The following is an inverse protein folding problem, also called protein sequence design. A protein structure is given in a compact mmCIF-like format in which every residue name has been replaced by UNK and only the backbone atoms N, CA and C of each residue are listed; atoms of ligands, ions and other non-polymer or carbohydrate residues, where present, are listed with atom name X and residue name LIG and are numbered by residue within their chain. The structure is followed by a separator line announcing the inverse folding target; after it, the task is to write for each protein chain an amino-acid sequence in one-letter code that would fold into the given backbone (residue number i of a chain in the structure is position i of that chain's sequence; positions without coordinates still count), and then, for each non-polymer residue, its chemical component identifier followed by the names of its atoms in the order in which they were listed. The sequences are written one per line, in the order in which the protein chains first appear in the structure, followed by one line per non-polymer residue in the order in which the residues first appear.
data_IF_144813626725
#
_entry.id   IF_144813626725
#
_cell.length_a   1.000
_cell.length_b   1.000
_cell.length_c   1.000
_cell.angle_alpha   90.00
_cell.angle_beta   90.00
_cell.angle_gamma   90.00
#
_symmetry.space_group_name_H-M   'P 1'
#
loop_
_entity.id
_entity.type
_entity.pdbx_description
1 polymer ?
#
# COMPACT_ATOMS: atom_id res chain seq x y z
N UNK A 1 -10.70 -1.86 -2.80
CA UNK A 1 -10.26 -3.12 -3.99
C UNK A 1 -9.22 -3.72 -3.13
N UNK A 2 -9.28 -5.23 -3.65
CA UNK A 2 -8.26 -6.41 -3.32
C UNK A 2 -6.93 -6.10 -3.69
N UNK A 3 -6.26 -6.50 -2.83
CA UNK A 3 -4.38 -6.39 -2.85
C UNK A 3 -3.76 -6.54 -4.22
N UNK A 4 -4.48 -7.48 -4.76
CA UNK A 4 -3.33 -7.85 -6.38
C UNK A 4 -4.21 -6.47 -7.43
N UNK A 5 -5.35 -5.89 -7.21
CA UNK A 5 -5.79 -4.66 -7.77
C UNK A 5 -5.14 -3.62 -7.52
N UNK A 6 -4.81 -3.59 -6.03
CA UNK A 6 -4.15 -2.22 -5.21
C UNK A 6 -2.58 -2.33 -5.51
N UNK A 7 -1.98 -3.61 -6.09
CA UNK A 7 -0.65 -3.32 -6.25
C UNK A 7 -0.42 -3.18 -7.62
N UNK A 8 -1.39 -3.02 -8.72
CA UNK A 8 -0.90 -2.84 -9.93
C UNK A 8 -0.88 -1.82 -10.00
N UNK A 9 -1.25 -0.36 -9.29
CA UNK A 9 -0.65 0.74 -9.05
C UNK A 9 0.47 1.14 -8.56
N UNK A 10 1.07 0.11 -8.13
CA UNK A 10 2.51 0.40 -7.57
C UNK A 10 3.72 1.15 -8.10
N UNK A 11 3.52 1.38 -9.54
CA UNK A 11 4.23 2.30 -10.10
C UNK A 11 3.84 4.22 -10.48
N UNK A 12 2.64 4.13 -9.88
CA UNK A 12 1.86 5.58 -10.11
C UNK A 12 2.71 5.79 -8.86
N UNK A 13 2.40 7.25 -8.84
CA UNK A 13 3.07 8.60 -7.83
C UNK A 13 2.34 8.39 -6.62
N UNK A 14 1.07 7.92 -6.77
CA UNK A 14 -0.36 7.66 -5.55
C UNK A 14 0.11 6.87 -4.78
N UNK A 15 -0.05 7.27 -3.52
CA UNK A 15 -0.16 6.15 -2.07
C UNK A 15 -1.72 5.31 -2.12
N UNK A 16 -1.39 4.56 -1.17
CA UNK A 16 -2.25 3.20 -1.28
C UNK A 16 -2.36 3.07 0.53
N UNK A 17 -3.62 2.61 0.59
CA UNK A 17 -3.95 2.72 1.97
C UNK A 17 -4.90 1.28 2.37
N UNK A 18 -5.70 1.43 3.84
CA UNK A 18 -6.25 0.51 4.15
C UNK A 18 -7.20 1.73 5.27
N UNK A 19 -8.03 2.63 4.76
CA UNK A 19 -8.92 3.34 5.84
C UNK A 19 -8.81 2.80 7.59
N UNK A 20 -8.25 3.29 8.57
CA UNK A 20 -8.27 2.25 9.80
C UNK A 20 -7.61 1.52 10.13
N UNK A 21 -7.01 1.10 8.99
CA UNK A 21 -5.62 0.26 9.08
C UNK A 21 -4.59 0.32 9.20
N UNK A 22 -4.39 0.98 7.94
CA UNK A 22 -3.00 1.31 7.77
C UNK A 22 -2.76 2.71 7.39
N UNK A 23 -1.21 3.23 7.28
CA UNK A 23 -1.25 4.27 6.98
C UNK A 23 -1.41 4.96 5.35
N UNK A 24 -1.21 5.88 4.90
CA UNK A 24 -0.77 6.29 3.46
C UNK A 24 0.38 5.41 3.20
N UNK A 25 0.50 4.47 2.27
CA UNK A 25 1.78 3.59 2.38
C UNK A 25 1.99 4.26 0.54
N UNK A 26 3.30 4.35 0.08
CA UNK A 26 3.92 4.76 -1.08
C UNK A 26 5.06 3.69 -1.60
N UNK A 27 4.99 3.12 -3.01
CA UNK A 27 6.09 2.29 -3.66
C UNK A 27 7.11 3.06 -3.62
N UNK A 28 8.66 1.98 -2.99
CA UNK A 28 9.51 2.80 -3.02
C UNK A 28 10.18 2.06 -4.45
N UNK A 29 10.15 1.97 -5.94
CA UNK A 29 10.76 1.47 -7.01
C UNK A 29 12.19 1.14 -6.15
N UNK A 30 13.30 1.79 -6.11
CA UNK A 30 14.19 1.54 -5.86
C UNK A 30 14.69 0.42 -4.95
N UNK A 31 13.57 0.65 -3.95
CA UNK A 31 13.74 -0.61 -2.64
C UNK A 31 12.59 -1.93 -3.37
N UNK A 32 11.90 -1.55 -3.88
CA UNK A 32 10.77 -2.32 -4.33
C UNK A 32 9.80 -2.65 -3.53
N UNK A 33 9.75 -1.67 -2.50
CA UNK A 33 8.68 -2.06 -0.94
C UNK A 33 7.94 -1.06 -0.77
N UNK A 34 7.19 -1.15 -0.40
CA UNK A 34 5.93 -0.02 0.25
C UNK A 34 6.55 0.20 1.34
N UNK A 35 6.59 2.19 1.89
CA UNK A 35 7.06 2.42 3.07
C UNK A 35 6.00 3.43 3.82
N UNK A 36 5.93 3.12 4.78
CA UNK A 36 5.22 4.44 5.48
C UNK A 36 5.58 5.86 5.85
N UNK A 37 4.22 6.38 5.74
CA UNK A 37 5.05 8.10 5.79
C UNK A 37 5.99 8.86 6.25
N UNK A 38 6.51 7.73 7.50
CA UNK A 38 7.61 7.28 8.68
C UNK A 38 9.38 7.26 7.89
N UNK A 39 8.79 6.41 6.66
CA UNK A 39 9.96 6.05 6.22
C UNK A 39 10.31 4.63 6.52
N UNK A 40 9.56 3.91 7.07
CA UNK A 40 9.41 2.60 7.47
C UNK A 40 8.73 1.55 6.56
N UNK A 41 9.59 0.34 6.19
CA UNK A 41 8.98 -0.40 5.49
C UNK A 41 7.71 -1.12 5.86
N UNK A 42 6.68 -1.02 5.52
CA UNK A 42 5.38 -1.52 5.73
C UNK A 42 5.44 -3.12 5.54
N UNK A 43 5.31 -3.98 6.60
CA UNK A 43 4.81 -5.40 6.31
C UNK A 43 3.50 -6.02 6.66
N UNK A 44 3.24 -6.74 5.52
CA UNK A 44 1.76 -6.49 5.05
C UNK A 44 1.53 -7.80 5.70
N UNK A 45 0.35 -8.00 6.16
CA UNK A 45 -0.63 -8.76 7.07
C UNK A 45 -1.13 -10.44 6.33
N UNK A 46 -1.49 -11.08 6.70
CA UNK A 46 -2.52 -11.70 5.92
C UNK A 46 -3.43 -11.43 5.94
N UNK A 47 -4.08 -10.32 6.95
CA UNK A 47 -5.56 -9.44 6.70
C UNK A 47 -5.61 -8.70 5.75
N UNK A 48 -4.48 -7.72 5.46
CA UNK A 48 -3.98 -7.08 4.46
C UNK A 48 -4.10 -7.53 3.43
N UNK A 49 -3.53 -8.88 2.81
CA UNK A 49 -3.37 -9.42 1.68
C UNK A 49 -4.82 -9.78 1.26
N UNK A 50 -5.56 -10.28 1.77
CA UNK A 50 -6.88 -10.82 1.90
C UNK A 50 -8.14 -9.31 1.70
N UNK A 51 -7.88 -8.23 2.00
CA UNK A 51 -8.60 -7.30 2.38
C UNK A 51 -9.04 -6.91 0.97
N UNK A 52 -10.52 -6.25 0.90
CA UNK A 52 -10.47 -5.87 -0.71
C UNK A 52 -11.56 -4.05 -0.59
N UNK A 53 -10.78 -3.41 0.73
CA UNK A 53 -10.90 -2.55 1.62
C UNK A 53 -9.63 -1.15 0.79
N UNK A 54 -8.74 -1.67 0.19
CA UNK A 54 -7.92 -0.79 -0.54
C UNK A 54 -7.92 0.04 -0.98
N UNK A 55 -7.46 1.45 -0.83
CA UNK A 55 -7.99 2.64 -1.92
C UNK A 55 -6.44 3.14 -1.93
N UNK A 56 -7.08 3.84 -3.36
CA UNK A 56 -5.50 4.98 -3.94
C UNK A 56 -5.70 6.19 -3.34
N UNK A 57 -5.05 6.81 -3.12
CA UNK A 57 -5.13 7.82 -2.66
C UNK A 57 -3.82 8.95 -3.09
N UNK A 58 -4.53 10.24 -3.73
CA UNK A 58 -3.54 11.04 -4.19
C UNK A 58 -2.18 11.45 -3.32
#
# INVERSE_FOLDING_TARGET
MTMPIAAANRWATRRLQRPGHTPPLRWVRERRQYVEPSGREYQFTVADLVADDWEVVA
#
